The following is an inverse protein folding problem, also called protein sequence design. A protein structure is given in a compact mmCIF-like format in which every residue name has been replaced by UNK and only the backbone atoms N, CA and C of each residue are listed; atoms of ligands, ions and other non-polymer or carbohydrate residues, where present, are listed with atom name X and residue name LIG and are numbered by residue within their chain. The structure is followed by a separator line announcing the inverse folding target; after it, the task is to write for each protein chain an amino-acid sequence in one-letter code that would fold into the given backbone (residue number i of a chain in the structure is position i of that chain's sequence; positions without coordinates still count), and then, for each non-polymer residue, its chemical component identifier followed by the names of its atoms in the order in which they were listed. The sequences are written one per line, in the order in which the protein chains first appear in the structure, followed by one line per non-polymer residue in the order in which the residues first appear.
data_IF_602706102116
#
_entry.id   IF_602706102116
#
_cell.length_a   1.000
_cell.length_b   1.000
_cell.length_c   1.000
_cell.angle_alpha   90.00
_cell.angle_beta   90.00
_cell.angle_gamma   90.00
#
_symmetry.space_group_name_H-M   'P 1'
#
loop_
_entity.id
_entity.type
_entity.pdbx_description
1 polymer ?
#
# COMPACT_ATOMS: atom_id res chain seq x y z
N UNK A 1 -2.77 2.01 -10.12
CA UNK A 1 -2.15 2.01 -10.58
C UNK A 1 -2.12 0.80 -11.83
N UNK A 2 -1.72 -0.27 -11.88
CA UNK A 2 -2.26 -1.94 -12.33
C UNK A 2 -3.56 -1.46 -13.78
N UNK A 3 -4.50 -0.21 -13.27
CA UNK A 3 -5.48 -0.15 -14.28
C UNK A 3 -5.53 0.50 -15.77
N UNK A 4 -4.19 1.65 -15.28
CA UNK A 4 -4.05 2.62 -16.51
C UNK A 4 -2.91 2.06 -16.93
N UNK A 5 -1.94 1.17 -16.85
CA UNK A 5 -0.85 0.33 -17.76
C UNK A 5 -2.10 -0.61 -18.71
N UNK A 6 -3.16 -1.21 -18.27
CA UNK A 6 -3.83 -2.11 -19.19
C UNK A 6 -4.43 -1.01 -20.11
N UNK A 7 -5.10 0.22 -19.68
CA UNK A 7 -5.55 0.84 -21.12
C UNK A 7 -4.40 0.99 -22.29
N UNK A 8 -3.18 1.57 -22.20
CA UNK A 8 -2.50 1.59 -22.78
C UNK A 8 -1.71 0.41 -23.60
N UNK A 9 -2.34 -1.12 -23.57
CA UNK A 9 -2.39 -1.63 -24.73
C UNK A 9 -2.80 -1.48 -25.94
N UNK A 10 -2.05 -1.79 -27.34
CA UNK A 10 -2.80 -1.50 -28.33
C UNK A 10 -3.91 -2.71 -28.60
N UNK A 11 -4.81 -2.02 -29.20
CA UNK A 11 -6.14 -2.96 -29.52
C UNK A 11 -6.06 -3.03 -30.84
N UNK A 12 -5.97 -3.66 -31.84
CA UNK A 12 -6.20 -3.69 -33.27
C UNK A 12 -7.33 -4.06 -33.74
N UNK A 13 -7.55 -3.36 -34.79
CA UNK A 13 -9.15 -2.86 -35.80
C UNK A 13 -9.76 -2.81 -34.51
N UNK A 14 -9.71 -1.77 -33.14
CA UNK A 14 -10.79 -1.31 -32.61
C UNK A 14 -11.70 -0.45 -32.81
N UNK A 15 -11.77 0.14 -34.09
CA UNK A 15 -12.07 1.23 -34.83
C UNK A 15 -12.37 0.68 -36.48
N UNK A 16 -12.18 -0.64 -36.72
CA UNK A 16 -12.66 -1.09 -37.46
C UNK A 16 -11.26 -2.02 -38.36
N UNK A 17 -11.45 -1.94 -39.40
CA UNK A 17 -10.56 -3.15 -40.35
C UNK A 17 -9.37 -1.97 -40.73
N UNK A 18 -8.01 -2.91 -39.92
CA UNK A 18 -7.46 -1.64 -40.41
C UNK A 18 -6.71 -0.50 -39.31
N UNK A 19 -7.74 -0.25 -38.60
CA UNK A 19 -8.14 1.08 -37.47
C UNK A 19 -7.49 0.55 -36.18
N UNK A 20 -6.72 0.46 -35.55
CA UNK A 20 -6.05 0.25 -34.58
C UNK A 20 -6.48 1.55 -33.29
N UNK A 21 -6.26 0.75 -32.09
CA UNK A 21 -6.88 2.10 -30.73
C UNK A 21 -5.60 2.78 -30.87
N UNK A 22 -6.38 4.16 -30.76
CA UNK A 22 -5.51 5.49 -31.27
C UNK A 22 -5.44 5.61 -29.60
N UNK A 23 -6.01 5.53 -28.84
CA UNK A 23 -6.33 5.95 -27.09
C UNK A 23 -6.92 5.73 -26.71
N UNK A 24 -7.07 5.88 -25.11
CA UNK A 24 -8.12 5.67 -24.28
C UNK A 24 -8.30 7.04 -23.34
N UNK A 25 -9.73 7.36 -22.74
CA UNK A 25 -10.38 8.04 -22.26
C UNK A 25 -10.10 7.44 -20.59
N UNK A 26 -9.82 8.35 -19.80
CA UNK A 26 -9.86 7.96 -18.41
C UNK A 26 -10.93 8.74 -17.74
N UNK A 27 -12.09 8.42 -17.35
CA UNK A 27 -12.85 9.70 -16.57
C UNK A 27 -13.06 9.54 -15.20
N UNK A 28 -12.33 11.02 -14.99
CA UNK A 28 -12.02 10.83 -13.63
C UNK A 28 -13.41 11.14 -12.56
N UNK A 29 -14.17 10.39 -12.08
CA UNK A 29 -15.41 10.45 -11.10
C UNK A 29 -14.64 10.81 -9.65
N UNK A 30 -15.25 11.98 -9.38
CA UNK A 30 -15.09 12.72 -8.23
C UNK A 30 -13.60 13.42 -7.51
N UNK A 31 -12.85 13.97 -9.26
CA UNK A 31 -11.76 14.69 -8.81
C UNK A 31 -10.52 14.00 -8.15
N UNK A 32 -10.49 12.85 -8.13
CA UNK A 32 -9.40 11.76 -7.79
C UNK A 32 -8.50 12.51 -7.81
N UNK A 33 -7.90 13.06 -9.24
CA UNK A 33 -6.45 13.37 -9.74
C UNK A 33 -6.60 14.89 -8.56
N UNK A 34 -7.23 15.48 -8.75
CA UNK A 34 -6.91 16.82 -7.97
C UNK A 34 -6.54 16.59 -6.35
N UNK A 35 -7.41 15.30 -5.97
CA UNK A 35 -7.35 15.07 -4.51
C UNK A 35 -6.06 14.26 -4.34
N UNK A 36 -5.31 13.96 -5.26
CA UNK A 36 -3.82 12.97 -5.50
C UNK A 36 -2.99 14.30 -5.56
N UNK A 37 -3.05 15.05 -5.99
CA UNK A 37 -2.67 15.89 -6.24
C UNK A 37 -1.84 17.63 -5.60
N UNK A 38 -3.12 17.36 -4.76
CA UNK A 38 -2.74 18.67 -3.56
C UNK A 38 -1.72 17.50 -2.20
N UNK A 39 -1.00 18.88 -1.55
CA UNK A 39 -0.21 18.17 -0.54
C UNK A 39 -1.17 18.57 0.52
N UNK A 40 -2.60 17.42 0.40
CA UNK A 40 -3.32 17.74 1.32
C UNK A 40 -3.60 17.38 2.80
N UNK A 41 -2.95 17.93 3.72
CA UNK A 41 -3.86 17.57 5.19
C UNK A 41 -4.93 16.59 5.19
N UNK A 42 -5.01 15.81 6.09
CA UNK A 42 -6.13 14.75 5.60
C UNK A 42 -7.06 15.55 6.26
N UNK A 43 -8.12 15.33 4.79
CA UNK A 43 -9.70 15.78 5.15
C UNK A 43 -10.43 14.66 6.06
N UNK A 44 -10.77 14.92 7.26
CA UNK A 44 -11.49 14.15 7.84
C UNK A 44 -12.78 14.02 7.65
N UNK A 45 -12.71 12.82 6.03
CA UNK A 45 -14.26 12.62 5.74
C UNK A 45 -14.29 11.15 6.95
N UNK A 46 -15.36 11.53 7.83
CA UNK A 46 -15.76 10.44 8.05
C UNK A 46 -16.48 9.30 7.62
N UNK A 47 -16.04 8.01 6.65
CA UNK A 47 -16.10 6.98 6.16
C UNK A 47 -16.83 6.16 7.39
N UNK A 48 -18.36 5.93 6.78
CA UNK A 48 -19.01 5.28 8.03
C UNK A 48 -18.07 3.77 8.56
N UNK A 49 -18.22 3.85 9.87
CA UNK A 49 -17.58 2.16 10.05
C UNK A 49 -17.94 0.85 9.31
N UNK A 50 -16.90 0.18 8.92
CA UNK A 50 -17.31 -0.78 8.08
C UNK A 50 -17.79 -1.95 9.02
N UNK A 51 -18.74 -3.08 8.22
CA UNK A 51 -19.25 -4.09 9.07
C UNK A 51 -18.53 -4.84 10.03
N UNK A 52 -17.66 -4.58 9.69
CA UNK A 52 -16.61 -5.97 9.98
C UNK A 52 -16.28 -5.06 11.60
N UNK A 53 -15.64 -3.66 11.21
CA UNK A 53 -15.22 -2.85 12.31
C UNK A 53 -16.44 -2.59 13.56
N UNK A 54 -17.72 -2.55 13.07
CA UNK A 54 -18.94 -2.44 13.98
C UNK A 54 -18.91 -3.48 14.78
N UNK A 55 -18.71 -5.23 14.02
CA UNK A 55 -18.94 -5.65 14.77
C UNK A 55 -17.76 -5.76 15.96
N UNK A 56 -16.63 -5.70 15.47
CA UNK A 56 -15.83 -5.45 16.48
C UNK A 56 -15.67 -4.79 17.69
N UNK A 57 -16.08 -3.39 17.34
CA UNK A 57 -16.72 -2.47 18.63
C UNK A 57 -17.92 -3.01 19.76
N UNK A 58 -18.85 -3.55 19.02
CA UNK A 58 -19.82 -4.06 19.66
C UNK A 58 -19.90 -5.19 20.39
N UNK A 59 -18.50 -6.08 19.56
CA UNK A 59 -17.47 -6.92 20.72
C UNK A 59 -17.22 -6.55 22.05
N UNK A 60 -16.50 -5.24 21.49
CA UNK A 60 -15.64 -4.72 22.89
C UNK A 60 -16.59 -4.00 23.51
N UNK A 61 -17.57 -3.62 23.11
CA UNK A 61 -18.95 -2.66 23.91
C UNK A 61 -19.22 -3.71 24.89
N UNK A 62 -19.42 -5.20 24.63
CA UNK A 62 -20.17 -5.72 25.41
C UNK A 62 -19.02 -6.98 26.44
N UNK A 63 -17.87 -7.37 26.03
CA UNK A 63 -16.74 -7.28 26.77
C UNK A 63 -16.37 -6.49 27.80
N UNK A 64 -16.89 -5.05 27.74
CA UNK A 64 -16.54 -4.00 28.53
C UNK A 64 -17.50 -3.78 30.10
N UNK A 65 -18.52 -3.88 29.24
CA UNK A 65 -19.75 -4.09 30.51
C UNK A 65 -19.83 -5.60 30.91
N UNK A 66 -19.73 -6.13 30.33
CA UNK A 66 -19.46 -7.53 31.23
C UNK A 66 -18.39 -7.43 32.30
N UNK A 67 -17.66 -7.03 32.29
CA UNK A 67 -16.42 -6.82 32.71
C UNK A 67 -16.64 -5.44 34.06
N UNK A 68 -17.28 -4.51 33.63
CA UNK A 68 -17.69 -3.81 34.75
C UNK A 68 -19.02 -4.73 35.92
N UNK A 69 -19.85 -5.22 35.30
CA UNK A 69 -21.06 -5.72 36.14
C UNK A 69 -20.56 -7.19 36.43
N UNK A 70 -19.11 -7.83 36.58
CA UNK A 70 -18.90 -8.88 37.16
C UNK A 70 -17.48 -9.00 37.28
N UNK A 71 -17.27 -7.61 38.34
CA UNK A 71 -15.57 -7.43 38.00
C UNK A 71 -14.02 -8.51 39.16
N UNK A 72 -14.98 -9.30 39.95
CA UNK A 72 -13.84 -9.91 40.65
C UNK A 72 -13.88 -11.61 40.12
N UNK A 73 -14.55 -12.02 38.60
CA UNK A 73 -14.77 -13.74 38.40
C UNK A 73 -13.46 -14.09 37.73
N UNK A 74 -12.46 -15.37 38.08
CA UNK A 74 -11.75 -15.98 37.98
C UNK A 74 -11.96 -16.49 36.65
N UNK A 75 -10.55 -16.64 35.81
CA UNK A 75 -10.86 -17.58 34.60
C UNK A 75 -11.40 -19.22 34.76
N UNK A 76 -12.28 -19.22 34.00
CA UNK A 76 -12.91 -20.83 33.94
C UNK A 76 -12.21 -21.78 33.52
N UNK A 77 -12.10 -22.90 34.43
CA UNK A 77 -11.12 -24.09 33.94
C UNK A 77 -11.31 -24.81 33.16
N UNK A 78 -12.60 -24.82 32.76
CA UNK A 78 -13.19 -25.77 31.84
C UNK A 78 -14.15 -25.46 30.33
N UNK A 79 -15.27 -24.77 31.52
CA UNK A 79 -16.73 -24.48 30.79
C UNK A 79 -16.46 -22.81 30.19
N UNK A 80 -15.74 -22.67 28.81
CA UNK A 80 -16.12 -20.87 28.65
C UNK A 80 -16.81 -21.05 27.29
N UNK A 81 -17.99 -21.80 27.85
CA UNK A 81 -19.06 -21.67 26.48
C UNK A 81 -20.18 -20.51 26.79
N UNK A 82 -20.10 -19.44 26.00
CA UNK A 82 -20.81 -17.99 26.02
C UNK A 82 -23.03 -18.70 25.94
N UNK A 83 -22.77 -19.45 25.57
CA UNK A 83 -24.44 -20.72 25.45
C UNK A 83 -25.00 -20.67 27.37
N UNK A 84 -23.54 -21.22 28.04
CA UNK A 84 -24.35 -21.43 29.24
C UNK A 84 -24.20 -20.51 30.70
N UNK A 85 -23.30 -19.53 30.79
CA UNK A 85 -23.46 -18.44 31.60
C UNK A 85 -22.53 -17.09 31.02
N UNK A 86 -22.87 -16.02 31.66
CA UNK A 86 -22.29 -14.68 31.51
C UNK A 86 -20.66 -14.82 31.76
N UNK A 87 -20.62 -15.24 32.10
CA UNK A 87 -18.31 -15.19 32.43
C UNK A 87 -18.04 -16.52 31.09
N UNK A 88 -18.81 -17.16 30.71
CA UNK A 88 -18.37 -18.03 29.19
C UNK A 88 -18.23 -16.98 28.34
N UNK A 89 -19.51 -16.48 28.26
CA UNK A 89 -19.50 -15.23 26.96
C UNK A 89 -18.22 -14.37 27.27
N UNK A 90 -18.31 -13.33 28.55
CA UNK A 90 -17.55 -12.41 28.76
C UNK A 90 -15.91 -13.59 27.86
N UNK A 91 -15.65 -14.83 28.32
CA UNK A 91 -14.41 -15.64 27.79
C UNK A 91 -14.49 -15.67 26.57
N UNK A 92 -15.25 -16.21 25.72
CA UNK A 92 -15.68 -16.68 24.38
C UNK A 92 -15.23 -15.19 23.17
N UNK A 93 -16.11 -13.79 24.23
CA UNK A 93 -15.91 -12.40 23.47
C UNK A 93 -13.92 -12.12 23.60
N UNK A 94 -13.61 -12.52 24.51
CA UNK A 94 -11.95 -12.46 25.08
C UNK A 94 -11.03 -13.10 23.78
N UNK A 95 -10.96 -14.28 23.90
CA UNK A 95 -10.70 -15.38 22.76
C UNK A 95 -10.72 -14.58 21.45
N UNK A 96 -12.04 -14.21 21.35
CA UNK A 96 -12.59 -13.73 19.76
C UNK A 96 -11.74 -12.43 19.23
N UNK A 97 -11.77 -11.48 20.58
CA UNK A 97 -11.08 -10.44 20.10
C UNK A 97 -9.60 -10.45 19.70
N UNK A 98 -8.56 -11.24 20.70
CA UNK A 98 -7.45 -11.63 21.12
C UNK A 98 -7.58 -12.18 19.65
N UNK A 99 -7.91 -12.87 19.26
CA UNK A 99 -7.70 -14.07 17.65
C UNK A 99 -7.85 -12.89 16.43
N UNK A 100 -8.96 -12.20 16.79
CA UNK A 100 -9.20 -10.95 15.49
C UNK A 100 -7.63 -9.96 15.48
N UNK A 101 -6.94 -9.70 16.57
CA UNK A 101 -5.87 -8.94 16.53
C UNK A 101 -4.66 -9.64 16.61
N UNK A 102 -4.53 -11.08 16.81
CA UNK A 102 -2.93 -11.32 16.65
C UNK A 102 -3.22 -11.76 14.84
N UNK A 103 -4.22 -12.11 14.37
CA UNK A 103 -3.92 -12.71 12.99
C UNK A 103 -4.02 -11.27 12.19
N UNK A 104 -3.73 -9.58 12.80
CA UNK A 104 -3.26 -9.04 11.89
C UNK A 104 -2.14 -9.03 10.94
N UNK A 105 -1.64 -8.37 10.06
CA UNK A 105 -0.42 -8.64 9.57
C UNK A 105 0.65 -7.84 9.90
N UNK A 106 1.50 -7.57 10.95
CA UNK A 106 2.12 -6.41 10.93
C UNK A 106 3.06 -5.42 10.31
N UNK A 107 3.33 -6.26 9.01
CA UNK A 107 4.12 -5.54 8.02
C UNK A 107 3.02 -4.77 7.02
N UNK A 108 1.69 -4.86 7.39
CA UNK A 108 0.57 -3.85 6.50
C UNK A 108 0.90 -2.39 6.95
N UNK A 109 0.83 -2.03 6.00
CA UNK A 109 1.29 0.01 6.04
C UNK A 109 0.16 0.48 6.75
N UNK A 110 -1.00 -0.22 6.51
CA UNK A 110 -2.24 0.29 7.90
C UNK A 110 -1.53 0.07 9.04
N UNK A 111 -1.56 -1.30 9.14
CA UNK A 111 -1.33 -1.80 10.68
C UNK A 111 0.36 -1.06 11.51
N UNK A 112 1.10 -0.83 10.71
CA UNK A 112 2.57 0.20 11.11
C UNK A 112 2.39 1.06 11.80
N UNK A 113 1.57 1.76 11.79
CA UNK A 113 1.42 3.17 12.90
C UNK A 113 0.46 2.99 14.30
N UNK A 114 -0.14 1.31 14.20
CA UNK A 114 -0.74 0.93 15.46
C UNK A 114 0.04 -0.53 15.79
N UNK A 115 1.37 -0.41 16.09
CA UNK A 115 2.36 -1.01 16.09
C UNK A 115 2.63 -1.65 17.96
N UNK A 116 1.95 -1.06 18.52
CA UNK A 116 2.24 -0.43 19.78
C UNK A 116 0.96 -1.15 20.17
N UNK A 117 0.03 -0.52 20.12
CA UNK A 117 -1.48 -1.16 20.56
C UNK A 117 -1.49 -2.75 20.25
N UNK A 118 -1.21 -2.97 18.59
CA UNK A 118 -1.16 -4.63 18.22
C UNK A 118 0.04 -5.51 19.00
N UNK A 119 1.22 -4.96 19.67
CA UNK A 119 1.80 -5.82 20.70
C UNK A 119 1.36 -5.88 22.03
N UNK A 120 0.60 -4.90 22.37
CA UNK A 120 -0.26 -5.07 23.72
C UNK A 120 -1.15 -6.02 23.51
N UNK A 121 -1.87 -5.61 22.75
CA UNK A 121 -3.09 -6.61 22.86
C UNK A 121 -3.32 -8.00 21.91
N UNK A 122 -1.89 -8.14 21.32
CA UNK A 122 -1.59 -9.77 20.61
C UNK A 122 -1.21 -10.45 22.07
N UNK A 123 -1.04 -10.22 23.48
CA UNK A 123 -0.64 -10.45 24.66
C UNK A 123 -2.49 -11.11 24.96
N UNK A 124 -2.29 -11.92 25.45
CA UNK A 124 -3.97 -12.55 25.99
C UNK A 124 -4.32 -11.79 27.44
N UNK A 125 -2.99 -11.25 28.20
CA UNK A 125 -2.90 -11.10 29.53
C UNK A 125 -3.67 -9.29 29.12
N UNK A 126 -3.82 -9.01 28.31
CA UNK A 126 -4.11 -7.81 28.27
C UNK A 126 -5.94 -7.70 28.00
N UNK A 127 -6.65 -8.67 27.82
CA UNK A 127 -7.96 -9.56 27.47
C UNK A 127 -8.09 -9.89 29.33
N UNK A 128 -7.61 -10.23 30.02
CA UNK A 128 -7.97 -10.89 31.55
C UNK A 128 -9.01 -9.85 31.86
N UNK A 129 -8.81 -8.74 31.60
CA UNK A 129 -9.66 -7.48 32.37
C UNK A 129 -10.10 -6.38 31.45
N UNK A 130 -10.68 -6.07 30.53
CA UNK A 130 -10.86 -4.91 29.92
C UNK A 130 -11.26 -3.19 30.68
N UNK A 131 -10.44 -3.01 30.57
CA UNK A 131 -10.50 -1.31 31.51
C UNK A 131 -11.04 -0.47 30.27
N UNK A 132 -12.30 0.78 30.81
CA UNK A 132 -12.61 1.76 29.92
C UNK A 132 -11.26 2.72 29.00
N UNK A 133 -9.95 2.61 29.67
CA UNK A 133 -8.78 3.02 28.86
C UNK A 133 -8.60 2.25 27.90
N UNK A 134 -8.60 0.50 28.03
CA UNK A 134 -8.23 -0.24 27.16
C UNK A 134 -8.56 -0.54 26.33
N UNK A 135 -10.36 -0.65 26.55
CA UNK A 135 -11.27 -0.46 25.44
C UNK A 135 -11.25 0.88 24.05
N UNK A 136 -11.33 1.78 24.90
CA UNK A 136 -10.68 2.92 23.93
C UNK A 136 -9.62 2.68 23.09
N UNK A 137 -8.45 2.66 23.82
CA UNK A 137 -7.23 2.13 22.40
C UNK A 137 -7.38 1.11 21.50
N UNK A 138 -8.25 -0.02 21.79
CA UNK A 138 -8.49 -1.32 20.88
C UNK A 138 -9.76 -0.66 19.77
N UNK A 139 -10.54 -0.05 20.40
CA UNK A 139 -11.70 0.41 19.77
C UNK A 139 -11.20 1.51 18.63
N UNK A 140 -10.25 2.82 19.04
CA UNK A 140 -9.92 3.54 18.36
C UNK A 140 -8.98 3.37 17.63
N UNK A 141 -7.95 2.43 17.20
CA UNK A 141 -7.33 1.83 16.90
C UNK A 141 -6.42 0.50 16.17
N UNK A 142 -7.54 -0.21 16.99
CA UNK A 142 -7.59 -1.58 16.24
C UNK A 142 -8.63 -2.05 14.99
N UNK A 143 -10.38 -1.36 15.94
CA UNK A 143 -11.31 -1.97 14.59
C UNK A 143 -11.54 -1.61 13.38
N UNK A 144 -10.61 -1.26 13.30
CA UNK A 144 -10.83 -0.46 11.77
C UNK A 144 -9.72 -1.29 10.71
N UNK A 145 -8.67 -1.62 11.50
CA UNK A 145 -7.80 -2.47 11.12
C UNK A 145 -7.77 -3.82 9.98
N UNK A 146 -7.01 -4.11 9.05
CA UNK A 146 -7.38 -5.71 8.21
C UNK A 146 -7.26 -6.81 9.02
N UNK A 147 -7.66 -7.48 9.17
CA UNK A 147 -7.57 -8.87 10.07
C UNK A 147 -7.72 -10.03 8.78
N UNK A 148 -6.70 -11.02 8.84
CA UNK A 148 -6.68 -12.36 8.29
C UNK A 148 -7.61 -13.43 8.83
N UNK A 149 -8.05 -13.08 10.30
CA UNK A 149 -8.90 -13.91 10.95
C UNK A 149 -10.40 -14.03 9.90
N UNK A 150 -10.95 -15.34 10.07
CA UNK A 150 -12.05 -15.88 9.40
C UNK A 150 -12.94 -16.74 10.38
N UNK A 151 -14.21 -16.14 10.50
CA UNK A 151 -15.28 -17.29 10.85
C UNK A 151 -15.51 -18.18 9.97
N UNK A 152 -16.16 -19.17 10.68
CA UNK A 152 -16.63 -20.55 9.55
C UNK A 152 -17.91 -19.77 8.66
N UNK A 153 -18.93 -18.88 8.96
CA UNK A 153 -19.85 -18.66 7.80
C UNK A 153 -19.20 -16.68 7.99
N UNK A 154 -18.71 -16.04 6.82
CA UNK A 154 -18.29 -15.28 6.61
C UNK A 154 -19.15 -14.74 5.50
N UNK A 155 -20.76 -14.58 5.47
CA UNK A 155 -21.74 -14.51 4.91
C UNK A 155 -22.27 -13.42 5.40
N UNK A 156 -22.29 -11.87 4.81
CA UNK A 156 -22.78 -10.74 4.80
C UNK A 156 -24.22 -10.58 5.59
N UNK A 157 -25.30 -11.73 5.47
CA UNK A 157 -26.23 -12.11 5.97
C UNK A 157 -25.76 -12.38 7.28
N UNK A 158 -24.83 -13.21 7.69
CA UNK A 158 -24.51 -13.91 8.84
C UNK A 158 -23.87 -12.97 9.94
N UNK A 159 -22.96 -12.10 8.96
CA UNK A 159 -22.17 -10.96 10.00
C UNK A 159 -23.73 -9.83 10.29
N UNK A 160 -24.47 -9.45 9.81
CA UNK A 160 -25.56 -8.36 9.89
C UNK A 160 -26.22 -9.17 11.03
N UNK A 161 -26.89 -10.16 10.89
CA UNK A 161 -27.44 -11.25 12.29
C UNK A 161 -26.58 -10.76 13.31
N UNK A 162 -25.34 -11.64 13.06
CA UNK A 162 -24.25 -11.23 14.41
C UNK A 162 -24.32 -9.80 15.66
N UNK A 163 -24.24 -8.86 14.03
CA UNK A 163 -24.04 -7.55 14.48
C UNK A 163 -26.01 -7.22 15.34
N UNK A 164 -27.03 -7.59 15.48
CA UNK A 164 -28.10 -7.78 15.74
C UNK A 164 -28.35 -8.61 16.96
N UNK A 165 -27.84 -9.26 16.75
CA UNK A 165 -27.87 -10.19 18.60
C UNK A 165 -26.72 -9.55 19.11
N UNK A 166 -25.52 -8.76 18.96
CA UNK A 166 -24.88 -8.12 19.64
C UNK A 166 -25.27 -6.69 19.84
N UNK A 167 -26.03 -5.97 19.55
CA UNK A 167 -27.04 -4.95 19.91
C UNK A 167 -28.01 -5.42 21.17
N UNK A 168 -28.16 -6.46 20.59
CA UNK A 168 -29.96 -7.22 21.97
C UNK A 168 -28.79 -7.10 23.15
N UNK A 169 -28.04 -8.55 22.84
CA UNK A 169 -27.20 -8.14 24.41
C UNK A 169 -26.58 -6.86 24.99
N UNK A 170 -25.96 -6.07 24.30
CA UNK A 170 -25.68 -4.68 24.88
C UNK A 170 -27.15 -4.18 25.40
N UNK A 171 -28.34 -4.15 24.10
CA UNK A 171 -29.65 -3.23 24.79
C UNK A 171 -30.29 -4.17 26.11
N UNK A 172 -29.70 -5.34 26.06
CA UNK A 172 -30.27 -5.86 27.52
C UNK A 172 -29.13 -5.73 28.81
N UNK A 173 -28.12 -6.06 28.63
CA UNK A 173 -26.88 -5.92 29.73
C UNK A 173 -26.87 -3.98 30.13
N UNK A 174 -27.21 -3.06 29.27
CA UNK A 174 -27.24 -1.67 29.95
C UNK A 174 -28.76 -1.24 29.65
N UNK A 175 -29.60 -1.87 29.23
CA UNK A 175 -31.46 -1.79 30.14
C UNK A 175 -31.70 -0.93 28.97
N UNK A 176 -31.31 -0.59 27.63
CA UNK A 176 -31.39 0.50 26.31
C UNK A 176 -32.84 0.62 25.63
N UNK A 177 -33.51 1.47 26.07
CA UNK A 177 -34.70 1.68 25.19
C UNK A 177 -34.94 1.13 24.01
N UNK A 178 -34.17 0.91 22.86
CA UNK A 178 -33.82 0.17 21.76
C UNK A 178 -34.20 -1.73 21.15
N UNK A 179 -34.57 -2.11 22.70
CA UNK A 179 -34.95 -3.87 22.70
C UNK A 179 -35.85 -4.63 21.87
N UNK A 180 -36.73 -3.75 22.53
CA UNK A 180 -38.14 -3.94 21.74
C UNK A 180 -38.11 -3.89 19.86
N UNK A 181 -37.17 -2.35 19.31
CA UNK A 181 -37.30 -2.69 18.64
C UNK A 181 -36.01 -3.81 17.41
N UNK A 182 -35.42 -4.23 18.17
CA UNK A 182 -34.47 -5.09 17.84
C UNK A 182 -34.87 -6.29 17.78
N UNK A 183 -35.29 -6.96 19.18
CA UNK A 183 -36.55 -8.08 19.14
C UNK A 183 -37.38 -8.13 17.72
N UNK A 184 -38.11 -7.43 17.66
CA UNK A 184 -39.32 -7.14 16.56
C UNK A 184 -38.66 -7.31 15.33
N UNK A 185 -37.10 -7.11 14.97
CA UNK A 185 -36.39 -7.34 13.69
C UNK A 185 -36.01 -9.29 14.24
N UNK A 186 -35.89 -9.71 14.91
CA UNK A 186 -35.75 -10.76 15.23
C UNK A 186 -36.85 -11.92 15.12
N UNK A 187 -38.00 -11.38 15.16
CA UNK A 187 -39.18 -12.07 15.17
C UNK A 187 -39.43 -12.15 13.90
N UNK A 188 -39.09 -10.92 12.89
CA UNK A 188 -39.37 -11.00 11.66
C UNK A 188 -38.69 -12.03 10.35
N UNK A 189 -37.32 -12.20 11.06
CA UNK A 189 -36.16 -13.25 10.61
C UNK A 189 -36.60 -14.86 10.84
N UNK A 190 -37.23 -14.79 11.93
CA UNK A 190 -37.56 -15.81 12.66
C UNK A 190 -38.77 -16.41 11.79
N UNK A 191 -39.60 -15.43 11.73
CA UNK A 191 -41.05 -15.94 10.89
C UNK A 191 -40.96 -15.88 9.33
N UNK A 192 -39.56 -15.66 9.26
CA UNK A 192 -39.37 -15.65 6.90
C UNK A 192 -38.53 -17.09 7.25
N UNK A 193 -37.95 -17.05 8.38
CA UNK A 193 -37.19 -18.61 7.86
C UNK A 193 -38.21 -20.03 8.78
N UNK A 194 -39.26 -19.39 9.17
CA UNK A 194 -40.54 -20.94 9.07
C UNK A 194 -41.19 -20.99 8.32
N UNK A 195 -41.34 -19.93 7.15
CA UNK A 195 -41.97 -20.16 5.67
C UNK A 195 -40.55 -21.00 4.72
N UNK A 196 -39.70 -21.40 5.28
CA UNK A 196 -38.90 -21.91 4.37
C UNK A 196 -38.99 -23.57 5.30
N UNK A 197 -39.64 -24.34 5.85
CA UNK A 197 -39.20 -25.49 6.46
C UNK A 197 -39.40 -26.97 5.27
N UNK A 198 -39.57 -26.32 3.99
CA UNK A 198 -38.77 -27.42 3.13
C UNK A 198 -37.01 -27.67 3.04
N UNK A 199 -36.63 -26.73 3.88
CA UNK A 199 -35.00 -26.45 3.90
C UNK A 199 -34.85 -27.62 5.28
N UNK A 200 -33.83 -28.60 4.88
CA UNK A 200 -33.57 -29.15 6.42
C UNK A 200 -32.82 -28.70 7.32
N UNK A 201 -32.39 -27.77 6.85
CA UNK A 201 -30.98 -27.01 7.70
C UNK A 201 -32.33 -26.50 8.83
N UNK A 202 -32.98 -25.58 8.16
CA UNK A 202 -34.31 -24.76 8.95
C UNK A 202 -35.25 -25.55 9.81
N UNK A 203 -35.65 -26.67 8.89
CA UNK A 203 -36.32 -27.85 9.79
C UNK A 203 -36.05 -27.85 11.33
N UNK A 204 -35.02 -28.41 11.22
CA UNK A 204 -33.84 -28.85 12.41
C UNK A 204 -33.70 -27.68 13.30
N UNK A 205 -33.86 -26.47 13.57
CA UNK A 205 -34.07 -25.32 14.18
C UNK A 205 -35.45 -24.91 14.54
N UNK A 206 -36.46 -25.85 13.84
CA UNK A 206 -38.02 -25.20 13.94
C UNK A 206 -38.40 -25.05 14.92
N UNK A 207 -37.98 -25.34 16.32
CA UNK A 207 -38.54 -25.18 17.79
C UNK A 207 -38.12 -24.03 18.11
N UNK A 208 -36.90 -23.80 17.89
CA UNK A 208 -36.02 -22.53 18.33
C UNK A 208 -36.96 -21.18 17.03
N UNK A 209 -37.23 -21.39 16.02
CA UNK A 209 -37.58 -20.41 15.24
C UNK A 209 -38.92 -20.17 16.01
N UNK A 210 -39.85 -20.99 16.32
CA UNK A 210 -41.21 -20.93 16.89
C UNK A 210 -41.19 -20.30 18.55
N UNK A 211 -40.34 -20.29 18.99
CA UNK A 211 -40.08 -19.94 20.40
C UNK A 211 -39.73 -18.13 20.10
N UNK A 212 -38.54 -18.11 18.96
CA UNK A 212 -37.83 -16.71 18.71
C UNK A 212 -39.15 -15.82 18.00
N UNK A 213 -40.16 -16.32 17.34
CA UNK A 213 -41.43 -15.89 17.35
C UNK A 213 -42.79 -15.66 18.00
N UNK A 214 -42.51 -16.22 19.09
CA UNK A 214 -43.54 -15.82 20.52
C UNK A 214 -43.32 -14.94 21.44
N UNK A 215 -43.97 -14.43 21.96
CA UNK A 215 -43.68 -13.20 22.91
C UNK A 215 -43.07 -14.18 24.16
N UNK A 216 -43.26 -15.14 24.31
CA UNK A 216 -43.28 -16.03 25.99
C UNK A 216 -41.37 -16.23 26.30
N UNK A 217 -40.94 -16.57 24.69
CA UNK A 217 -39.33 -16.74 25.10
C UNK A 217 -38.41 -15.26 25.14
N UNK A 218 -38.74 -14.39 25.25
CA UNK A 218 -38.29 -12.88 25.77
C UNK A 218 -39.16 -12.66 26.96
N UNK A 219 -39.67 -13.11 27.85
CA UNK A 219 -40.19 -12.25 29.26
C UNK A 219 -39.25 -12.19 29.93
N UNK A 220 -38.19 -13.38 30.13
CA UNK A 220 -37.22 -13.90 30.93
C UNK A 220 -35.71 -14.02 29.83
N UNK A 221 -35.84 -13.26 29.05
CA UNK A 221 -34.45 -13.93 28.14
C UNK A 221 -33.20 -13.56 28.85
N UNK A 222 -31.84 -13.84 28.61
CA UNK A 222 -30.62 -13.67 29.28
C UNK A 222 -29.63 -13.86 27.94
N UNK A 223 -28.07 -13.19 28.28
CA UNK A 223 -27.47 -13.02 27.41
C UNK A 223 -26.86 -14.88 26.56
N UNK A 224 -26.92 -15.44 27.73
CA UNK A 224 -26.10 -16.98 27.00
C UNK A 224 -27.93 -17.46 25.97
N UNK A 225 -28.92 -17.06 26.29
CA UNK A 225 -30.20 -17.06 25.55
C UNK A 225 -29.82 -16.62 23.99
N UNK A 226 -29.48 -15.41 24.56
CA UNK A 226 -29.14 -14.46 22.93
C UNK A 226 -28.08 -14.87 22.31
N UNK A 227 -27.34 -15.52 22.95
CA UNK A 227 -25.90 -16.10 22.39
C UNK A 227 -26.34 -17.47 21.57
N UNK A 228 -26.51 -18.25 22.19
CA UNK A 228 -27.45 -19.46 21.84
C UNK A 228 -28.39 -18.99 20.37
N UNK A 229 -29.13 -18.28 20.31
CA UNK A 229 -29.83 -17.65 19.02
C UNK A 229 -28.77 -16.92 17.84
N UNK A 230 -28.10 -16.37 18.61
CA UNK A 230 -26.66 -16.11 17.50
C UNK A 230 -26.13 -17.25 16.66
N UNK A 231 -25.58 -18.11 17.33
CA UNK A 231 -25.34 -19.43 17.12
C UNK A 231 -26.00 -20.36 16.18
N UNK A 232 -26.92 -20.53 16.56
CA UNK A 232 -28.16 -21.57 15.77
C UNK A 232 -28.70 -20.75 14.32
N UNK A 233 -28.54 -19.37 14.53
CA UNK A 233 -29.75 -18.81 13.55
C UNK A 233 -28.82 -18.19 12.42
N UNK A 234 -27.67 -17.55 12.74
CA UNK A 234 -26.61 -16.95 11.78
C UNK A 234 -26.14 -17.39 10.52
N UNK A 235 -26.36 -18.88 10.12
CA UNK A 235 -26.30 -19.62 9.42
C UNK A 235 -27.35 -20.18 8.41
N UNK A 236 -28.16 -19.72 8.95
CA UNK A 236 -29.53 -20.04 8.62
C UNK A 236 -30.10 -18.55 7.95
N UNK A 237 -29.44 -17.46 8.52
CA UNK A 237 -30.30 -16.18 7.37
C UNK A 237 -29.93 -15.83 6.10
N UNK A 238 -29.32 -16.58 5.61
CA UNK A 238 -28.56 -16.56 4.32
C UNK A 238 -29.48 -16.77 3.48
N UNK A 239 -30.46 -18.06 3.63
CA UNK A 239 -31.24 -18.91 3.18
C UNK A 239 -32.99 -18.41 3.06
N UNK A 240 -32.73 -17.27 3.69
CA UNK A 240 -33.93 -16.20 3.21
C UNK A 240 -33.88 -15.50 2.13
N UNK A 241 -35.19 -16.38 1.82
CA UNK A 241 -35.02 -15.81 -0.28
C UNK A 241 -35.49 -14.39 -0.48
N UNK A 242 -34.40 -13.66 -1.26
CA UNK A 242 -33.99 -12.72 -1.45
C UNK A 242 -35.14 -11.76 -2.14
N UNK A 243 -36.72 -12.74 -2.35
CA UNK A 243 -37.55 -12.25 -3.10
C UNK A 243 -38.53 -10.97 -2.51
N UNK A 244 -38.00 -10.13 -1.34
CA UNK A 244 -38.46 -8.82 -0.79
C UNK A 244 -37.32 -8.32 -0.64
N UNK A 245 -36.54 -8.42 -1.48
CA UNK A 245 -35.70 -7.02 -1.60
C UNK A 245 -35.74 -5.35 -2.31
N UNK A 246 -36.96 -4.53 -1.91
CA UNK A 246 -37.19 -3.67 -2.83
C UNK A 246 -35.99 -3.06 -3.09
N UNK A 247 -35.81 -3.45 -4.57
CA UNK A 247 -34.79 -2.80 -5.58
C UNK A 247 -34.75 -1.36 -5.05
N UNK A 248 -34.15 -0.88 -4.46
CA UNK A 248 -33.58 0.62 -4.85
C UNK A 248 -32.86 0.72 -6.14
N UNK A 249 -33.75 1.20 -7.05
CA UNK A 249 -33.49 2.04 -8.11
C UNK A 249 -32.71 3.14 -7.68
N UNK A 250 -31.64 3.13 -7.46
CA UNK A 250 -30.57 4.76 -7.12
C UNK A 250 -30.37 5.13 -8.89
N UNK A 251 -31.42 5.40 -9.26
CA UNK A 251 -30.94 6.48 -10.50
C UNK A 251 -30.91 7.91 -10.76
N UNK A 252 -29.37 8.05 -10.38
CA UNK A 252 -28.87 9.33 -10.26
C UNK A 252 -28.61 9.76 -11.79
N UNK A 253 -29.70 10.69 -11.71
CA UNK A 253 -29.41 11.64 -12.96
C UNK A 253 -27.96 12.47 -13.05
N UNK A 254 -26.48 11.76 -13.54
CA UNK A 254 -25.40 12.81 -13.43
C UNK A 254 -25.73 13.93 -14.07
N UNK A 255 -25.62 15.42 -13.53
CA UNK A 255 -25.45 16.68 -13.70
C UNK A 255 -24.23 16.59 -14.52
N UNK A 256 -23.87 15.91 -15.44
CA UNK A 256 -22.58 16.36 -16.44
C UNK A 256 -22.40 18.12 -16.52
N UNK A 257 -21.38 18.47 -15.23
CA UNK A 257 -20.76 19.70 -15.41
C UNK A 257 -20.00 19.32 -16.53
N UNK A 258 -19.63 20.98 -16.86
CA UNK A 258 -18.60 21.10 -18.24
C UNK A 258 -17.22 20.43 -17.78
N UNK A 259 -16.95 19.48 -18.86
CA UNK A 259 -16.16 18.46 -18.87
C UNK A 259 -14.75 19.34 -19.09
N UNK A 260 -13.98 19.52 -17.94
CA UNK A 260 -13.04 20.26 -18.06
C UNK A 260 -11.27 19.03 -18.30
N UNK A 261 -10.44 19.96 -18.87
CA UNK A 261 -9.33 18.99 -19.25
C UNK A 261 -8.32 18.98 -18.31
N UNK A 262 -8.41 17.90 -16.97
CA UNK A 262 -7.21 18.17 -16.18
C UNK A 262 -5.95 17.80 -16.50
N UNK A 263 -5.06 18.34 -15.72
CA UNK A 263 -3.70 18.38 -16.24
C UNK A 263 -3.10 17.24 -15.30
N UNK A 264 -2.26 16.12 -15.70
CA UNK A 264 -1.69 15.25 -15.05
C UNK A 264 -0.47 15.95 -14.38
N UNK A 265 -0.24 16.44 -13.13
CA UNK A 265 0.73 17.08 -12.66
C UNK A 265 1.65 15.67 -11.81
N UNK A 266 2.90 15.58 -12.15
CA UNK A 266 3.45 14.63 -11.26
C UNK A 266 3.28 12.77 -11.88
N UNK A 267 2.96 12.70 -12.29
CA UNK A 267 2.61 11.46 -13.53
C UNK A 267 3.59 11.24 -14.64
N UNK A 268 3.93 11.80 -15.29
CA UNK A 268 4.52 11.84 -17.42
C UNK A 268 5.86 11.55 -16.73
N UNK A 269 6.57 11.70 -16.29
CA UNK A 269 7.79 11.61 -16.37
C UNK A 269 8.48 10.56 -15.60
N UNK A 270 8.20 9.73 -14.61
CA UNK A 270 9.07 8.83 -14.39
C UNK A 270 8.62 7.64 -15.47
N UNK A 271 7.94 6.77 -15.37
CA UNK A 271 7.18 5.61 -16.55
C UNK A 271 8.12 5.75 -18.05
N UNK A 272 8.02 7.53 -18.33
CA UNK A 272 8.34 7.45 -19.74
C UNK A 272 9.20 7.94 -20.07
N UNK A 273 10.45 8.37 -18.72
CA UNK A 273 11.44 8.71 -18.86
C UNK A 273 12.54 7.42 -18.83
N UNK A 274 11.83 6.79 -17.80
CA UNK A 274 13.08 5.75 -18.16
C UNK A 274 12.75 4.67 -19.06
N UNK A 275 11.74 4.61 -20.01
CA UNK A 275 11.79 3.94 -21.71
C UNK A 275 12.58 4.75 -22.26
N UNK A 276 12.73 6.77 -21.96
CA UNK A 276 13.25 6.84 -22.85
C UNK A 276 14.57 6.98 -22.64
N UNK A 277 15.50 6.70 -21.24
CA UNK A 277 16.64 6.82 -21.13
C UNK A 277 16.49 4.85 -21.76
N UNK A 278 15.91 4.19 -21.64
CA UNK A 278 16.34 3.13 -22.20
C UNK A 278 16.34 2.76 -23.77
N UNK A 279 15.48 3.81 -24.26
CA UNK A 279 16.13 3.49 -25.88
C UNK A 279 17.08 4.64 -26.03
N UNK A 280 17.77 5.80 -25.52
CA UNK A 280 19.18 6.06 -25.92
C UNK A 280 19.89 5.19 -25.02
N UNK A 281 20.18 4.39 -24.42
CA UNK A 281 21.28 3.26 -23.79
C UNK A 281 21.28 2.47 -25.12
N UNK A 282 19.86 1.99 -25.38
CA UNK A 282 20.02 0.83 -26.99
C UNK A 282 20.60 1.52 -27.93
N UNK A 283 20.12 2.83 -28.46
CA UNK A 283 21.19 3.72 -29.47
C UNK A 283 22.53 4.24 -29.49
N UNK A 284 22.67 4.28 -28.35
CA UNK A 284 23.81 4.30 -27.60
C UNK A 284 25.35 3.20 -27.59
N UNK A 285 24.75 2.09 -27.60
CA UNK A 285 25.38 0.78 -27.61
C UNK A 285 25.32 0.76 -29.24
N UNK A 286 24.22 0.51 -29.82
CA UNK A 286 24.52 0.18 -31.32
C UNK A 286 25.08 1.19 -32.26
N UNK A 287 25.37 2.84 -31.72
CA UNK A 287 26.30 3.19 -32.65
C UNK A 287 27.62 3.95 -31.80
N UNK A 288 28.23 2.63 -31.57
CA UNK A 288 29.36 3.19 -30.36
C UNK A 288 30.53 3.75 -31.65
N UNK A 289 30.19 3.15 -33.02
CA UNK A 289 31.39 4.06 -33.62
C UNK A 289 30.77 4.93 -34.68
N UNK A 290 29.90 5.58 -33.75
CA UNK A 290 29.11 6.99 -34.54
C UNK A 290 30.37 8.44 -33.33
N UNK A 291 31.04 9.33 -34.34
CA UNK A 291 32.08 9.93 -33.31
C UNK A 291 31.50 11.15 -32.26
N UNK A 292 30.58 11.28 -32.29
CA UNK A 292 29.91 11.89 -30.82
C UNK A 292 29.87 11.16 -29.83
N UNK A 293 29.27 9.72 -30.06
CA UNK A 293 29.14 8.83 -29.55
C UNK A 293 30.86 8.29 -28.83
N UNK A 294 31.45 8.01 -29.69
CA UNK A 294 32.78 7.25 -29.46
C UNK A 294 33.65 8.64 -28.28
N UNK A 295 33.38 10.01 -28.75
CA UNK A 295 34.09 10.81 -27.74
C UNK A 295 33.61 11.19 -26.44
N UNK A 296 31.66 10.90 -25.95
CA UNK A 296 31.63 10.77 -25.15
C UNK A 296 31.96 9.72 -24.30
N UNK A 297 31.99 8.35 -24.61
CA UNK A 297 32.61 7.35 -24.49
C UNK A 297 34.30 7.11 -23.89
N UNK A 298 35.17 8.26 -24.63
CA UNK A 298 36.61 7.67 -25.09
C UNK A 298 37.27 9.25 -23.98
N UNK A 299 36.40 9.55 -23.18
CA UNK A 299 36.53 10.80 -22.60
C UNK A 299 37.57 12.00 -23.76
N UNK A 300 37.22 12.25 -24.76
CA UNK A 300 37.36 13.32 -25.47
C UNK A 300 36.95 14.57 -25.42
N UNK A 301 36.68 15.33 -25.49
CA UNK A 301 36.24 17.03 -25.41
C UNK A 301 34.83 16.66 -27.03
N UNK A 302 33.50 16.95 -26.41
CA UNK A 302 32.43 17.01 -27.16
C UNK A 302 32.46 18.33 -27.43
N UNK A 303 31.64 18.89 -28.63
CA UNK A 303 31.69 20.21 -28.90
C UNK A 303 29.64 20.46 -29.16
N UNK A 304 29.69 21.34 -29.19
CA UNK A 304 27.67 21.98 -29.48
C UNK A 304 27.14 21.03 -30.15
N UNK A 305 28.37 21.41 -31.40
CA UNK A 305 27.70 20.58 -32.99
C UNK A 305 27.58 19.19 -32.64
N UNK A 306 28.47 18.55 -32.16
CA UNK A 306 27.84 17.24 -32.00
C UNK A 306 26.96 16.60 -30.81
N UNK A 307 26.43 17.65 -30.04
CA UNK A 307 25.27 17.87 -28.72
C UNK A 307 24.18 17.82 -29.95
N UNK A 308 23.85 18.61 -30.65
CA UNK A 308 22.71 19.14 -31.48
C UNK A 308 22.20 18.09 -32.70
N UNK A 309 23.36 17.93 -33.10
CA UNK A 309 23.06 16.54 -34.08
C UNK A 309 22.91 14.98 -33.30
N UNK A 310 23.08 15.15 -32.30
CA UNK A 310 22.54 13.59 -31.49
C UNK A 310 21.12 13.78 -30.77
N UNK A 311 20.93 15.30 -30.87
CA UNK A 311 19.68 16.00 -30.21
C UNK A 311 18.50 15.57 -31.40
N UNK A 312 19.68 16.47 -32.83
CA UNK A 312 18.30 15.58 -33.77
C UNK A 312 18.19 14.28 -34.33
N UNK A 313 18.87 13.50 -34.36
CA UNK A 313 18.85 12.45 -34.29
C UNK A 313 17.99 11.33 -33.45
N UNK A 314 18.10 11.68 -32.17
CA UNK A 314 16.81 11.81 -31.45
C UNK A 314 15.82 11.77 -31.48
N UNK A 315 15.39 13.09 -31.87
CA UNK A 315 13.93 13.55 -32.50
C UNK A 315 13.58 12.66 -33.79
N UNK A 316 14.46 12.50 -34.56
CA UNK A 316 14.08 12.03 -35.72
C UNK A 316 13.85 10.57 -36.11
N UNK A 317 14.47 9.88 -35.14
CA UNK A 317 13.97 8.42 -35.27
C UNK A 317 13.38 8.06 -34.04
N UNK A 318 12.50 8.95 -33.60
CA UNK A 318 11.16 9.16 -32.20
C UNK A 318 11.79 8.09 -30.97
N UNK A 319 12.93 8.58 -30.76
CA UNK A 319 13.97 7.86 -29.19
C UNK A 319 13.13 8.66 -28.43
N UNK A 320 13.22 9.71 -28.54
CA UNK A 320 12.75 11.04 -27.86
C UNK A 320 11.85 11.99 -28.10
N UNK A 321 11.13 12.73 -27.74
CA UNK A 321 10.78 14.08 -27.52
C UNK A 321 11.44 15.27 -27.05
N UNK A 322 11.38 16.39 -27.70
CA UNK A 322 12.28 17.23 -27.18
C UNK A 322 11.66 17.87 -25.98
N UNK A 323 10.80 17.85 -25.59
CA UNK A 323 9.99 17.97 -24.03
C UNK A 323 10.97 16.76 -23.00
N UNK A 324 11.41 15.30 -23.46
CA UNK A 324 12.02 14.75 -22.84
C UNK A 324 14.02 15.00 -22.35
N UNK A 325 13.91 15.51 -23.97
CA UNK A 325 15.40 16.09 -24.38
C UNK A 325 15.98 17.31 -22.81
N UNK A 326 14.97 18.00 -23.08
CA UNK A 326 14.76 19.46 -22.46
C UNK A 326 14.97 19.32 -20.56
N UNK A 327 14.35 17.84 -20.34
CA UNK A 327 13.87 17.75 -19.34
C UNK A 327 15.53 16.30 -18.48
N UNK A 328 15.84 16.33 -19.15
CA UNK A 328 17.08 15.49 -19.21
C UNK A 328 18.39 16.29 -19.21
N UNK A 329 18.55 17.26 -19.70
CA UNK A 329 19.21 18.48 -19.99
C UNK A 329 19.20 19.27 -18.80
N UNK A 330 18.07 19.54 -17.94
CA UNK A 330 18.29 20.09 -16.77
C UNK A 330 18.41 19.36 -15.13
N UNK A 331 18.21 18.26 -15.40
CA UNK A 331 18.28 17.74 -14.01
C UNK A 331 19.78 17.20 -14.28
N UNK A 332 20.53 16.95 -15.43
CA UNK A 332 21.95 16.34 -15.31
C UNK A 332 22.84 17.49 -15.61
N UNK A 333 22.48 18.63 -16.00
CA UNK A 333 23.54 19.69 -15.92
C UNK A 333 24.21 20.11 -17.68
N UNK A 334 23.06 19.24 -18.33
CA UNK A 334 23.48 19.28 -20.01
C UNK A 334 23.84 17.68 -20.66
N UNK A 335 23.31 17.85 -21.66
CA UNK A 335 23.05 16.75 -22.38
C UNK A 335 24.01 15.34 -22.71
N UNK A 336 25.37 16.13 -22.66
CA UNK A 336 26.60 15.16 -22.63
C UNK A 336 26.50 14.74 -21.46
N UNK A 337 26.59 15.23 -19.94
CA UNK A 337 26.49 14.71 -18.98
C UNK A 337 25.67 13.81 -19.28
N UNK A 338 24.33 13.53 -19.15
CA UNK A 338 23.60 12.70 -19.12
C UNK A 338 23.46 11.36 -19.90
N UNK A 339 24.23 11.50 -21.44
CA UNK A 339 24.40 10.81 -22.20
C UNK A 339 25.17 9.89 -22.20
N UNK A 340 26.73 10.55 -21.03
CA UNK A 340 27.45 10.02 -20.40
C UNK A 340 27.22 8.91 -18.77
N UNK A 341 26.48 9.35 -18.59
CA UNK A 341 25.99 8.80 -17.50
C UNK A 341 25.03 7.26 -17.64
N UNK A 342 24.63 7.22 -18.80
CA UNK A 342 24.09 6.47 -19.74
C UNK A 342 25.12 5.29 -20.12
N UNK A 343 25.60 5.71 -21.04
CA UNK A 343 26.87 4.74 -21.62
C UNK A 343 28.08 4.61 -20.71
N UNK A 344 28.43 5.05 -19.51
CA UNK A 344 29.25 5.16 -19.34
C UNK A 344 31.15 5.11 -19.90
N UNK A 345 32.06 5.01 -19.43
CA UNK A 345 33.55 5.75 -19.60
C UNK A 345 33.90 4.30 -20.03
N UNK A 346 35.11 4.49 -21.46
CA UNK A 346 35.83 3.20 -21.74
C UNK A 346 36.92 3.20 -20.80
N UNK A 347 37.03 2.21 -19.66
CA UNK A 347 37.49 1.52 -18.76
C UNK A 347 39.10 2.16 -18.94
N UNK A 348 39.87 1.92 -20.34
CA UNK A 348 40.90 2.33 -20.74
C UNK A 348 41.01 4.00 -20.74
N UNK A 349 40.23 4.33 -21.06
CA UNK A 349 40.61 5.55 -21.03
C UNK A 349 40.26 6.73 -19.66
N UNK A 350 39.37 5.88 -19.17
CA UNK A 350 39.39 6.12 -17.47
C UNK A 350 40.41 6.58 -17.05
N UNK A 351 41.18 4.82 -17.00
CA UNK A 351 42.74 4.22 -16.71
C UNK A 351 43.28 5.87 -16.96
N UNK A 352 43.28 5.98 -18.39
CA UNK A 352 44.36 7.17 -18.89
C UNK A 352 44.18 8.23 -18.18
N UNK A 353 43.17 8.67 -18.08
CA UNK A 353 42.89 10.05 -17.27
C UNK A 353 43.13 10.19 -15.98
N UNK A 354 43.33 8.98 -15.19
CA UNK A 354 44.15 8.88 -13.90
C UNK A 354 45.27 8.58 -14.03
N UNK A 355 46.16 8.35 -15.42
CA UNK A 355 47.31 7.98 -15.16
C UNK A 355 48.53 9.61 -14.35
N UNK A 356 47.82 10.31 -15.10
CA UNK A 356 49.11 11.69 -14.34
C UNK A 356 48.73 11.22 -12.73
N UNK A 357 47.59 11.22 -12.49
CA UNK A 357 47.59 10.91 -10.90
C UNK A 357 48.66 10.45 -10.19
N UNK A 358 48.54 9.21 -11.00
CA UNK A 358 49.68 8.09 -10.47
C UNK A 358 51.20 8.38 -11.05
N UNK A 359 51.26 9.08 -12.26
CA UNK A 359 52.79 9.22 -12.04
C UNK A 359 53.51 10.05 -11.51
N UNK A 360 54.78 9.15 -11.24
CA UNK A 360 55.59 9.14 -10.24
C UNK A 360 55.69 8.96 -9.08
N UNK A 361 54.69 8.28 -8.34
CA UNK A 361 54.16 8.50 -6.72
C UNK A 361 54.46 6.88 -7.07
N UNK A 362 54.39 6.19 -5.49
CA UNK A 362 54.82 5.02 -5.22
C UNK A 362 53.48 4.94 -4.37
N UNK A 363 52.17 4.07 -5.11
CA UNK A 363 51.02 3.73 -3.84
C UNK A 363 51.28 2.48 -2.79
N UNK A 364 50.29 2.65 -2.04
CA UNK A 364 50.76 1.71 -0.99
C UNK A 364 48.84 0.36 -1.96
N UNK A 365 49.08 -0.43 -0.98
CA UNK A 365 47.97 -1.52 -1.69
C UNK A 365 46.90 -1.04 -1.63
N UNK A 366 46.47 -0.38 -0.66
CA UNK A 366 45.25 -0.34 -0.37
C UNK A 366 44.78 1.17 -1.31
N UNK A 367 46.11 2.12 -1.46
CA UNK A 367 45.79 3.19 -2.34
C UNK A 367 45.57 2.99 -3.51
N UNK A 368 46.03 1.50 -4.12
CA UNK A 368 46.05 0.92 -5.68
C UNK A 368 44.83 0.99 -6.05
N UNK A 369 43.97 -0.25 -4.64
CA UNK A 369 42.36 -0.71 -4.54
C UNK A 369 41.68 0.57 -4.48
N UNK A 370 41.90 1.56 -4.45
CA UNK A 370 40.60 2.84 -3.80
C UNK A 370 40.85 3.32 -5.51
N UNK A 371 41.93 3.42 -6.03
CA UNK A 371 42.00 4.25 -7.29
C UNK A 371 41.69 3.22 -8.46
N UNK A 372 41.86 1.96 -8.62
CA UNK A 372 41.16 1.21 -9.42
C UNK A 372 40.06 1.26 -9.38
N UNK A 373 39.39 1.50 -8.08
CA UNK A 373 37.53 1.10 -7.80
C UNK A 373 37.02 2.50 -8.23
N UNK A 374 37.62 3.04 -8.43
CA UNK A 374 37.20 4.75 -8.64
C UNK A 374 37.61 4.80 -10.57
N UNK A 375 38.84 3.91 -11.22
CA UNK A 375 38.76 3.62 -12.65
C UNK A 375 37.49 2.99 -12.91
N UNK A 376 36.92 2.11 -11.71
CA UNK A 376 35.69 0.94 -12.45
C UNK A 376 34.78 1.74 -12.00
N UNK A 377 34.19 2.77 -11.07
CA UNK A 377 32.91 3.28 -10.87
C UNK A 377 32.95 4.58 -11.75
N UNK A 378 33.93 5.18 -12.43
CA UNK A 378 33.74 6.07 -13.51
C UNK A 378 33.60 5.37 -14.83
N UNK A 379 34.14 4.24 -15.05
CA UNK A 379 34.17 3.72 -16.25
C UNK A 379 32.08 2.90 -16.54
N UNK A 380 32.01 2.67 -14.89
CA UNK A 380 30.51 2.51 -15.07
C UNK A 380 29.03 3.27 -15.67
N UNK A 381 29.57 4.61 -14.13
CA UNK A 381 28.42 5.72 -14.39
C UNK A 381 28.71 6.57 -14.66
N UNK A 382 30.19 6.56 -16.01
CA UNK A 382 30.40 7.59 -16.62
C UNK A 382 31.44 8.94 -16.19
N UNK A 383 31.09 9.33 -14.60
CA UNK A 383 31.62 10.20 -13.94
C UNK A 383 30.98 9.92 -12.85
N UNK A 384 31.83 10.81 -11.91
CA UNK A 384 31.73 10.44 -9.99
C UNK A 384 31.82 11.88 -9.69
N UNK A 385 31.19 12.26 -8.29
CA UNK A 385 30.90 13.89 -7.72
C UNK A 385 31.61 13.07 -6.62
N UNK A 386 31.93 13.91 -5.86
CA UNK A 386 33.02 14.37 -4.97
C UNK A 386 32.23 13.73 -3.35
N UNK A 387 30.84 13.08 -3.73
CA UNK A 387 30.48 12.62 -2.78
C UNK A 387 30.43 11.15 -2.53
N UNK A 388 30.75 10.45 -3.95
CA UNK A 388 30.60 9.43 -3.97
C UNK A 388 31.60 8.58 -3.35
N UNK A 389 32.97 9.61 -3.27
CA UNK A 389 34.13 8.86 -2.73
C UNK A 389 33.73 8.61 -0.96
N UNK A 390 32.79 9.40 -0.23
CA UNK A 390 32.08 8.73 0.68
C UNK A 390 31.82 7.69 1.15
N UNK A 391 30.71 6.97 -0.23
CA UNK A 391 29.55 5.84 0.03
C UNK A 391 30.22 4.52 -0.51
N UNK A 392 29.74 3.83 -0.54
CA UNK A 392 29.58 2.66 -0.92
C UNK A 392 29.94 2.71 -2.43
N UNK A 393 31.18 2.01 -2.85
CA UNK A 393 32.07 0.89 -2.56
C UNK A 393 33.24 1.49 -1.60
N UNK A 394 32.88 2.73 -1.59
CA UNK A 394 34.39 3.30 -1.31
C UNK A 394 34.74 3.44 0.23
N UNK A 395 34.06 3.43 0.56
CA UNK A 395 33.62 3.21 2.22
C UNK A 395 34.03 1.69 2.70
N UNK A 396 34.02 1.01 2.27
CA UNK A 396 34.80 -0.50 2.02
C UNK A 396 36.31 -0.29 2.09
N UNK A 397 37.13 0.49 2.01
CA UNK A 397 38.15 0.85 1.87
C UNK A 397 39.11 1.51 2.61
N UNK A 398 37.68 2.90 2.23
CA UNK A 398 38.68 3.93 3.47
C UNK A 398 37.52 4.36 4.29
N UNK A 399 37.15 3.89 5.59
CA UNK A 399 35.88 4.06 6.10
C UNK A 399 35.39 5.86 6.58
N UNK A 400 36.33 6.65 6.44
CA UNK A 400 36.78 7.83 6.88
C UNK A 400 36.47 9.03 5.68
N UNK A 401 36.33 8.19 3.92
CA UNK A 401 36.78 9.10 3.04
C UNK A 401 38.43 8.99 2.30
N UNK A 402 38.44 8.97 1.54
CA UNK A 402 39.67 9.28 1.12
C UNK A 402 40.69 9.82 1.63
N UNK A 403 40.66 10.97 2.77
CA UNK A 403 41.71 11.27 3.78
C UNK A 403 42.15 9.83 4.21
N UNK A 404 41.74 9.19 4.67
CA UNK A 404 42.16 7.52 5.91
C UNK A 404 43.52 7.13 4.78
N UNK A 405 43.40 7.73 3.58
CA UNK A 405 44.79 6.91 2.20
C UNK A 405 45.19 8.45 1.37
N UNK A 406 44.62 9.10 1.38
CA UNK A 406 45.70 9.95 0.62
C UNK A 406 46.15 11.30 0.99
N UNK A 407 47.01 12.13 1.08
CA UNK A 407 47.17 13.27 1.50
C UNK A 407 46.36 14.35 0.82
N UNK A 408 45.67 15.91 1.51
CA UNK A 408 45.45 16.79 1.55
C UNK A 408 45.22 16.82 -0.61
N UNK A 409 46.99 17.10 -0.72
CA UNK A 409 47.34 17.68 -1.99
C UNK A 409 47.10 16.56 -2.96
N UNK A 410 47.37 15.34 -2.64
CA UNK A 410 46.56 14.63 -3.38
C UNK A 410 44.70 13.96 -3.56
N UNK A 411 43.95 14.51 -2.85
CA UNK A 411 42.87 14.47 -2.80
C UNK A 411 42.45 15.83 -3.88
N UNK A 412 43.19 16.72 -3.52
CA UNK A 412 42.87 17.54 -4.65
C UNK A 412 42.97 17.49 -6.28
N UNK A 413 44.40 16.94 -6.26
CA UNK A 413 44.72 16.17 -7.70
C UNK A 413 43.71 15.23 -8.28
N UNK A 414 42.99 14.57 -7.37
CA UNK A 414 41.85 13.25 -8.15
C UNK A 414 40.74 13.99 -7.90
N UNK A 415 40.46 14.84 -7.27
CA UNK A 415 39.20 15.44 -7.85
C UNK A 415 39.43 16.61 -8.50
N UNK A 416 40.71 17.23 -8.97
CA UNK A 416 40.94 17.53 -10.15
C UNK A 416 40.56 16.93 -11.52
N UNK A 417 41.21 15.57 -11.20
CA UNK A 417 40.76 15.05 -12.37
C UNK A 417 39.29 14.38 -12.52
N UNK A 418 39.09 14.49 -11.43
CA UNK A 418 37.52 13.59 -11.71
C UNK A 418 36.50 15.16 -12.51
N UNK A 419 36.96 15.99 -12.12
CA UNK A 419 36.56 17.72 -12.40
C UNK A 419 37.03 17.25 -14.01
N UNK A 420 38.10 17.25 -14.64
CA UNK A 420 38.12 17.47 -16.19
C UNK A 420 37.65 16.06 -17.08
N UNK A 421 37.49 15.18 -16.36
CA UNK A 421 36.47 14.08 -17.00
C UNK A 421 35.20 14.41 -16.94
N UNK A 422 34.86 15.52 -15.90
CA UNK A 422 33.36 15.78 -16.33
C UNK A 422 33.20 17.03 -17.06
N UNK A 423 34.13 17.58 -17.22
CA UNK A 423 34.13 18.60 -18.21
C UNK A 423 34.30 18.52 -19.45
N UNK A 424 35.05 17.52 -19.81
CA UNK A 424 34.30 16.69 -21.28
C UNK A 424 33.74 16.07 -22.04
N UNK A 425 32.60 16.22 -21.14
CA UNK A 425 31.31 15.59 -21.13
C UNK A 425 30.37 17.19 -21.54
N UNK A 426 30.74 18.36 -21.69
CA UNK A 426 30.53 19.81 -21.38
C UNK A 426 30.86 20.12 -22.54
N UNK A 427 29.97 20.98 -23.35
CA UNK A 427 30.55 21.38 -24.86
C UNK A 427 31.56 22.48 -24.35
N UNK A 428 32.52 22.66 -25.04
CA UNK A 428 33.79 23.14 -25.04
C UNK A 428 33.37 24.69 -26.01
#
# INVERSE_FOLDING_TARGET
WQMIGRGTRLAPDLFGPNRDKTGFLVFDLCQNFEFFNQKLMHAEGQLAPSLQQRLFERRADLLLALDEQHPDEVPPTDDADGTVNDVGLRWDLAHRLHDEVSHMNPDNFLIRPHREQLDTFADFDSWLKLTPDAHAEVVDHLAGLPTSFRDDDSSEEAKRFDLLALRLQLALINAEPGFAALQGKVKDIASALLDQLTIPAIRAQHQLLDELAGDQWWQDVTLPMLETMRRRVRGLVKLIEKTKRNIVYSDFEDELGNITAATLSGMQIDVTFARFEQKIRIYLHAHEHHVAVEKIRRNRQITATDLEELERIFIESGIGTEAEIAHAKTNTGGLGLFLRSLIGLDRHAAAQAFSTFQEGKTFTAAQIRFVNELIDYVARNGIADVDALYASPFSAIAPGGPEDLFTENDIDTMIQTMRAIKATAVPA
#
